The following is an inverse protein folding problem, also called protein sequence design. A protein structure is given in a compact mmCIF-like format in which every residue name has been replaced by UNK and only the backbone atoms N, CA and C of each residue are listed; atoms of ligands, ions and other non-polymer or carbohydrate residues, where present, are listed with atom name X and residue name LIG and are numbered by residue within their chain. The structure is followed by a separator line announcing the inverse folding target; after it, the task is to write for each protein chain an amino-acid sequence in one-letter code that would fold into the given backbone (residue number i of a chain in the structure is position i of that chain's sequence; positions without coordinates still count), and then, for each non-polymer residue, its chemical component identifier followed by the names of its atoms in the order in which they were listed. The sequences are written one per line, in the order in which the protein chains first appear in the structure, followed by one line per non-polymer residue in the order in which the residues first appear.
data_IF_065193325960
#
_entry.id   IF_065193325960
#
_cell.length_a   1.000
_cell.length_b   1.000
_cell.length_c   1.000
_cell.angle_alpha   90.00
_cell.angle_beta   90.00
_cell.angle_gamma   90.00
#
_symmetry.space_group_name_H-M   'P 1'
#
loop_
_entity.id
_entity.type
_entity.pdbx_description
1 polymer ?
#
# COMPACT_ATOMS: atom_id res chain seq x y z
N UNK A 1 -11.14 -31.04 7.75
CA UNK A 1 -10.01 -30.74 7.69
C UNK A 1 -9.81 -29.13 7.29
N UNK A 2 -10.29 -28.34 8.58
CA UNK A 2 -10.17 -27.09 8.13
C UNK A 2 -8.56 -26.39 8.16
N UNK A 3 -8.25 -26.16 6.74
CA UNK A 3 -7.70 -24.79 6.37
C UNK A 3 -6.74 -24.19 7.22
N UNK A 4 -5.67 -24.68 7.57
CA UNK A 4 -4.32 -23.67 8.38
C UNK A 4 -3.79 -22.52 7.63
N UNK A 5 -3.80 -21.05 8.44
CA UNK A 5 -2.63 -20.50 7.31
C UNK A 5 -1.13 -20.96 7.65
N UNK A 6 -0.57 -20.68 6.08
CA UNK A 6 0.94 -21.13 6.28
C UNK A 6 1.43 -19.92 5.21
N UNK A 7 2.77 -20.27 5.54
CA UNK A 7 3.42 -19.39 4.88
C UNK A 7 3.50 -19.71 2.98
N UNK A 8 3.00 -20.76 2.77
CA UNK A 8 2.63 -21.23 1.30
C UNK A 8 1.31 -20.48 1.26
N UNK A 9 0.49 -20.11 2.10
CA UNK A 9 -1.13 -19.63 1.42
C UNK A 9 -0.95 -18.53 1.49
N UNK A 10 0.18 -17.70 2.62
CA UNK A 10 0.32 -16.09 2.33
C UNK A 10 0.72 -15.97 0.67
N UNK A 11 1.89 -16.80 0.71
CA UNK A 11 3.13 -16.49 -0.63
C UNK A 11 1.68 -16.34 -1.54
N UNK A 12 0.67 -17.29 -1.62
CA UNK A 12 -0.43 -17.62 -3.10
C UNK A 12 -0.82 -16.11 -2.57
N UNK A 13 -1.86 -15.67 -1.65
CA UNK A 13 -2.25 -15.06 -1.63
C UNK A 13 -2.08 -13.67 -1.47
N UNK A 14 -0.32 -13.41 -2.12
CA UNK A 14 0.29 -12.25 -2.12
C UNK A 14 0.33 -12.83 -3.52
N UNK A 15 0.63 -13.87 -4.40
CA UNK A 15 0.56 -13.63 -6.09
C UNK A 15 -0.46 -13.48 -6.29
N UNK A 16 -1.35 -13.97 -5.46
CA UNK A 16 -2.91 -13.50 -6.46
C UNK A 16 -3.14 -11.98 -6.30
N UNK A 17 -2.53 -11.02 -5.20
CA UNK A 17 -2.71 -9.76 -5.04
C UNK A 17 -1.84 -9.24 -6.13
N UNK A 18 -0.69 -9.81 -6.42
CA UNK A 18 0.19 -9.14 -7.39
C UNK A 18 -1.01 -9.23 -8.45
N UNK A 19 -1.23 -10.27 -8.91
CA UNK A 19 -2.40 -10.30 -10.50
C UNK A 19 -2.71 -9.66 -10.60
N UNK A 20 -3.84 -9.58 -9.32
CA UNK A 20 -5.03 -8.38 -9.24
C UNK A 20 -4.36 -6.99 -9.08
N UNK A 21 -3.42 -6.30 -8.87
CA UNK A 21 -3.21 -5.22 -8.93
C UNK A 21 -2.76 -4.89 -10.01
N UNK A 22 -1.63 -5.69 -11.27
CA UNK A 22 -1.26 -5.16 -12.12
C UNK A 22 -2.48 -5.99 -13.70
N UNK A 23 -3.32 -6.16 -13.40
CA UNK A 23 -4.02 -6.70 -14.52
C UNK A 23 -5.53 -6.15 -14.25
N UNK A 24 -6.23 -6.24 -12.47
CA UNK A 24 -7.42 -5.81 -12.38
C UNK A 24 -7.65 -4.57 -12.13
N UNK A 25 -6.39 -3.94 -11.38
CA UNK A 25 -6.56 -2.54 -11.37
C UNK A 25 -6.94 -1.88 -12.34
N UNK A 26 -5.62 -1.93 -13.10
CA UNK A 26 -5.59 -0.58 -14.38
C UNK A 26 -7.05 -1.32 -15.10
N UNK A 27 -7.62 -1.97 -15.60
CA UNK A 27 -9.27 -2.46 -16.25
C UNK A 27 -10.04 -1.79 -15.50
N UNK A 28 -9.98 -2.04 -14.29
CA UNK A 28 -11.29 -1.06 -13.47
C UNK A 28 -10.58 0.81 -13.52
N UNK A 29 -9.68 0.61 -13.79
CA UNK A 29 -9.09 2.60 -13.99
C UNK A 29 -9.54 2.65 -15.43
N UNK A 30 -9.28 1.95 -16.30
CA UNK A 30 -9.85 2.29 -17.63
C UNK A 30 -11.61 2.06 -17.84
N UNK A 31 -12.38 1.35 -17.07
CA UNK A 31 -13.85 0.97 -17.22
C UNK A 31 -14.72 2.27 -16.30
N UNK A 32 -13.94 2.80 -14.94
CA UNK A 32 -14.31 3.42 -13.93
C UNK A 32 -14.32 4.95 -13.86
N UNK A 33 -13.22 5.14 -14.80
CA UNK A 33 -12.15 6.15 -14.44
C UNK A 33 -11.21 6.89 -13.32
N UNK A 34 -12.15 7.91 -12.73
CA UNK A 34 -11.56 8.08 -11.44
C UNK A 34 -11.93 7.10 -10.53
N UNK A 35 -13.46 6.52 -10.25
CA UNK A 35 -13.41 5.57 -9.21
C UNK A 35 -13.02 4.39 -9.39
N UNK A 36 -12.00 3.95 -10.49
CA UNK A 36 -11.68 3.04 -10.23
C UNK A 36 -10.56 2.87 -9.54
N UNK A 37 -9.51 4.33 -9.00
CA UNK A 37 -8.79 4.79 -8.20
C UNK A 37 -9.16 3.95 -6.77
N UNK A 38 -10.57 4.27 -6.70
CA UNK A 38 -11.19 3.85 -5.13
C UNK A 38 -11.35 2.23 -5.12
N UNK A 39 -12.25 2.01 -6.25
CA UNK A 39 -12.87 0.48 -5.90
C UNK A 39 -11.54 -0.38 -6.78
N UNK A 40 -10.45 -0.23 -7.45
CA UNK A 40 -9.47 -1.41 -7.48
C UNK A 40 -8.41 -1.72 -6.10
N UNK A 41 -8.07 -0.76 -5.10
CA UNK A 41 -7.47 -0.96 -3.69
C UNK A 41 -8.30 -1.82 -2.76
N UNK A 42 -9.71 -1.26 -3.01
CA UNK A 42 -10.89 -1.89 -2.14
C UNK A 42 -10.94 -3.55 -2.46
N UNK A 43 -11.08 -3.72 -4.06
CA UNK A 43 -11.22 -5.24 -4.47
C UNK A 43 -9.84 -6.18 -4.42
N UNK A 44 -8.82 -5.18 -4.76
CA UNK A 44 -7.61 -6.06 -5.31
C UNK A 44 -6.24 -6.41 -3.66
N UNK A 45 -7.08 -5.83 -2.89
CA UNK A 45 -6.31 -6.04 -1.71
C UNK A 45 -7.37 -5.85 -0.27
N UNK A 46 -7.95 -5.07 0.16
CA UNK A 46 -8.94 -4.87 1.34
C UNK A 46 -9.46 -6.21 1.18
N UNK A 47 -10.35 -6.79 -0.11
CA UNK A 47 -11.21 -7.93 -0.31
C UNK A 47 -10.37 -9.68 0.15
N UNK A 48 -9.51 -9.55 -1.08
CA UNK A 48 -8.59 -10.22 -0.24
C UNK A 48 -8.17 -10.67 0.86
N UNK A 49 -7.38 -9.96 1.99
CA UNK A 49 -7.19 -9.93 3.12
C UNK A 49 -8.41 -9.76 4.04
N UNK A 50 -9.49 -9.59 3.76
CA UNK A 50 -11.12 -9.83 4.51
C UNK A 50 -11.32 -10.87 4.34
N UNK A 51 -11.40 -11.89 3.28
CA UNK A 51 -11.52 -13.02 2.77
C UNK A 51 -10.32 -13.95 3.38
N UNK A 52 -9.41 -14.06 3.09
CA UNK A 52 -8.18 -14.77 4.30
C UNK A 52 -8.59 -14.85 5.57
N UNK A 53 -8.62 -13.39 6.44
CA UNK A 53 -8.92 -13.81 7.74
C UNK A 53 -10.32 -14.20 7.83
N UNK A 54 -11.34 -14.23 7.25
CA UNK A 54 -12.35 -15.00 7.33
C UNK A 54 -12.07 -16.71 7.06
N UNK A 55 -11.50 -17.06 6.02
CA UNK A 55 -11.17 -18.25 5.73
C UNK A 55 -10.63 -19.02 6.51
N UNK A 56 -9.76 -18.37 7.29
CA UNK A 56 -8.37 -18.73 8.17
C UNK A 56 -8.89 -18.61 9.50
N UNK A 57 -10.56 -17.93 9.83
CA UNK A 57 -10.40 -17.68 11.03
C UNK A 57 -10.05 -16.55 12.02
N UNK A 58 -9.03 -15.95 11.49
CA UNK A 58 -8.16 -14.87 11.63
C UNK A 58 -8.71 -14.49 13.10
N UNK A 59 -7.92 -13.66 14.09
CA UNK A 59 -8.88 -12.63 15.03
C UNK A 59 -8.23 -11.19 14.49
N UNK A 60 -9.69 -10.59 13.80
CA UNK A 60 -9.39 -9.28 12.77
C UNK A 60 -9.14 -8.19 14.15
N UNK A 61 -9.24 -8.04 14.73
CA UNK A 61 -8.59 -6.77 15.95
C UNK A 61 -6.82 -7.46 15.72
N UNK A 62 -6.54 -8.65 15.73
CA UNK A 62 -5.20 -8.31 15.67
C UNK A 62 -4.10 -8.11 14.46
N UNK A 63 -5.13 -8.42 12.87
CA UNK A 63 -4.79 -8.22 11.48
C UNK A 63 -5.19 -6.75 11.11
N UNK A 64 -6.08 -6.23 11.78
CA UNK A 64 -6.43 -4.73 10.67
C UNK A 64 -6.28 -3.62 11.82
N UNK A 65 -5.83 -3.83 13.31
CA UNK A 65 -5.30 -3.36 13.98
C UNK A 65 -5.90 -1.83 14.30
N UNK A 66 -7.40 -1.80 13.98
CA UNK A 66 -7.98 -0.11 13.92
C UNK A 66 -7.62 -0.01 15.46
N UNK A 67 -6.95 0.49 16.08
CA UNK A 67 -6.23 1.15 17.66
C UNK A 67 -7.18 2.80 17.51
N UNK A 68 -7.49 2.86 18.59
CA UNK A 68 -8.20 4.50 18.80
C UNK A 68 -7.09 5.20 19.07
N UNK A 69 -6.92 6.34 17.85
CA UNK A 69 -5.93 7.13 17.94
C UNK A 69 -6.25 8.26 18.55
N UNK A 70 -5.23 8.88 19.43
CA UNK A 70 -5.35 9.81 20.41
C UNK A 70 -4.76 11.37 19.49
N UNK A 71 -5.19 12.35 19.92
CA UNK A 71 -4.91 13.38 19.02
C UNK A 71 -3.40 13.88 18.81
N UNK A 72 -2.34 13.35 19.86
CA UNK A 72 -0.93 13.67 19.93
C UNK A 72 -0.22 12.93 18.91
N UNK A 73 -1.00 11.57 18.92
CA UNK A 73 -0.23 10.71 17.90
C UNK A 73 -0.95 11.04 16.54
N UNK A 74 -2.11 12.01 16.10
CA UNK A 74 -2.18 12.49 14.93
C UNK A 74 -0.88 13.42 14.59
N UNK A 75 -0.54 14.48 15.84
CA UNK A 75 0.31 15.49 15.58
C UNK A 75 1.55 14.36 15.15
N UNK A 76 2.04 13.10 15.69
CA UNK A 76 3.27 13.09 15.68
C UNK A 76 3.39 12.23 14.17
N UNK A 77 2.10 11.74 13.80
CA UNK A 77 1.87 10.70 12.80
C UNK A 77 2.12 11.98 11.58
N UNK A 78 1.87 13.12 11.76
CA UNK A 78 1.87 14.59 10.82
C UNK A 78 3.09 14.50 10.36
N UNK A 79 3.69 15.13 11.59
CA UNK A 79 5.50 15.95 11.35
C UNK A 79 5.80 14.28 10.71
N UNK A 80 5.85 12.68 11.12
CA UNK A 80 6.73 11.65 10.29
C UNK A 80 6.02 11.71 9.34
N UNK A 81 5.27 11.96 8.84
CA UNK A 81 4.95 11.82 7.46
C UNK A 81 5.70 13.30 6.58
N UNK A 82 5.44 13.59 6.90
CA UNK A 82 6.35 15.28 6.45
C UNK A 82 7.99 15.18 6.33
N UNK A 83 8.39 14.62 7.54
CA UNK A 83 10.12 14.13 7.33
C UNK A 83 10.43 12.93 6.60
N UNK A 84 9.42 12.28 5.95
CA UNK A 84 8.99 11.31 5.05
C UNK A 84 8.94 11.55 4.05
N UNK A 85 7.74 12.02 3.40
CA UNK A 85 7.70 12.68 2.01
C UNK A 85 9.18 13.75 2.02
N UNK A 86 9.15 14.83 2.39
CA UNK A 86 10.68 15.19 2.24
C UNK A 86 11.77 14.58 2.20
N UNK A 87 12.07 13.52 2.97
CA UNK A 87 13.18 12.61 2.48
C UNK A 87 13.03 11.48 0.92
N UNK A 88 12.07 11.01 0.49
CA UNK A 88 11.41 10.62 -0.44
C UNK A 88 11.74 11.47 -1.36
N UNK A 89 11.33 12.63 -1.69
CA UNK A 89 11.48 13.64 -2.71
C UNK A 89 12.72 13.86 -2.67
N UNK A 90 13.76 14.26 -1.54
CA UNK A 90 15.24 14.11 -1.66
C UNK A 90 15.56 13.06 -2.31
N UNK A 91 15.30 11.61 -1.75
CA UNK A 91 15.84 10.81 -2.38
C UNK A 91 16.04 10.29 -4.20
N UNK A 92 13.91 11.02 -4.53
CA UNK A 92 14.23 10.32 -5.90
C UNK A 92 14.79 11.74 -6.83
N UNK A 93 15.21 13.02 -6.47
CA UNK A 93 16.35 13.63 -7.06
C UNK A 93 17.83 12.99 -7.26
N UNK A 94 17.99 12.82 -5.90
CA UNK A 94 19.24 11.99 -6.34
C UNK A 94 19.60 10.81 -6.92
N UNK A 95 18.29 10.16 -7.21
CA UNK A 95 18.03 9.23 -8.11
C UNK A 95 17.88 9.64 -9.11
N UNK A 96 17.27 10.20 -9.39
CA UNK A 96 17.01 11.07 -11.03
C UNK A 96 18.45 11.32 -11.79
N UNK A 97 19.43 11.28 -10.78
CA UNK A 97 21.08 11.18 -11.71
C UNK A 97 21.43 10.51 -12.41
N UNK A 98 21.16 9.33 -12.03
CA UNK A 98 21.58 7.94 -12.14
C UNK A 98 20.22 6.93 -12.61
N UNK A 99 19.40 7.15 -12.42
CA UNK A 99 18.05 6.23 -13.23
C UNK A 99 17.33 7.58 -13.07
N UNK A 100 16.92 8.30 -13.71
CA UNK A 100 15.69 9.50 -14.14
C UNK A 100 14.49 8.41 -14.82
N UNK A 101 13.18 9.24 -14.28
CA UNK A 101 12.24 8.35 -14.29
C UNK A 101 11.27 9.02 -15.71
N UNK A 102 11.36 8.00 -16.66
CA UNK A 102 10.91 8.45 -17.69
C UNK A 102 9.86 9.27 -17.83
N UNK A 103 10.05 10.20 -18.87
CA UNK A 103 8.67 11.38 -18.99
C UNK A 103 6.86 10.56 -19.32
N UNK A 104 7.10 9.27 -19.91
CA UNK A 104 6.36 8.70 -20.14
C UNK A 104 5.46 8.21 -19.62
N UNK A 105 5.99 7.76 -17.95
CA UNK A 105 5.35 7.46 -16.46
C UNK A 105 4.38 8.29 -15.93
N UNK A 106 3.17 7.18 -15.89
CA UNK A 106 1.96 7.52 -15.76
C UNK A 106 2.00 8.40 -14.21
N UNK A 107 3.36 8.27 -13.28
CA UNK A 107 3.71 9.00 -12.03
C UNK A 107 4.14 10.48 -12.33
N UNK A 108 4.88 10.56 -13.47
CA UNK A 108 5.29 12.11 -13.90
C UNK A 108 4.03 13.12 -14.09
N UNK A 109 3.32 13.72 -13.08
CA UNK A 109 2.43 15.16 -13.16
C UNK A 109 1.45 15.11 -12.10
N UNK A 110 0.90 14.11 -11.68
CA UNK A 110 -0.22 13.49 -11.14
C UNK A 110 -0.80 14.53 -10.26
N UNK A 111 -0.25 15.39 -9.72
CA UNK A 111 -1.20 16.78 -8.41
C UNK A 111 -1.54 17.62 -9.96
N UNK A 112 -2.88 18.61 -10.03
CA UNK A 112 -2.89 19.83 -10.77
C UNK A 112 -3.69 20.83 -9.98
N UNK A 113 -2.39 21.30 -8.75
CA UNK A 113 -3.35 22.46 -7.60
C UNK A 113 -4.07 23.43 -8.60
N UNK A 114 -4.47 23.08 -9.22
CA UNK A 114 -5.49 23.99 -10.01
C UNK A 114 -6.87 23.51 -10.29
N UNK A 115 -7.64 22.51 -9.87
CA UNK A 115 -8.57 21.99 -9.61
C UNK A 115 -9.20 22.46 -8.81
N UNK A 116 -11.27 22.48 -9.09
CA UNK A 116 -11.76 22.69 -7.74
C UNK A 116 -11.32 22.10 -6.97
N UNK A 117 -12.10 23.05 -5.58
CA UNK A 117 -12.15 22.08 -4.05
C UNK A 117 -12.77 20.80 -3.99
N UNK A 118 -14.01 20.64 -4.68
CA UNK A 118 -14.28 19.54 -5.32
C UNK A 118 -13.63 18.33 -5.53
N UNK A 119 -13.12 18.66 -6.50
CA UNK A 119 -11.86 17.60 -7.34
C UNK A 119 -10.81 17.11 -6.65
N UNK A 120 -10.41 18.30 -5.88
CA UNK A 120 -9.51 18.46 -4.77
C UNK A 120 -9.82 17.53 -4.00
N UNK A 121 -10.46 17.34 -2.80
CA UNK A 121 -11.00 16.52 -2.16
C UNK A 121 -11.46 15.43 -2.35
N UNK A 122 -12.02 14.73 -3.90
CA UNK A 122 -11.78 13.93 -4.68
C UNK A 122 -10.47 12.92 -4.52
N UNK A 123 -9.48 14.15 -5.18
CA UNK A 123 -7.88 13.68 -5.53
C UNK A 123 -7.26 13.48 -4.11
N UNK A 124 -7.71 13.69 -3.46
CA UNK A 124 -6.98 13.63 -1.80
C UNK A 124 -7.81 11.93 -1.20
N UNK A 125 -8.88 11.81 -1.56
CA UNK A 125 -9.89 10.85 -0.94
C UNK A 125 -9.26 9.60 -1.48
N UNK A 126 -9.17 9.89 -2.93
CA UNK A 126 -8.85 8.30 -3.93
C UNK A 126 -7.18 7.89 -3.86
N UNK A 127 -6.35 9.15 -3.85
CA UNK A 127 -5.40 8.75 -4.03
C UNK A 127 -4.07 9.08 -2.73
N UNK A 128 -5.03 9.72 -1.28
CA UNK A 128 -4.18 9.15 -0.22
C UNK A 128 -5.00 8.28 0.47
N UNK A 129 -5.65 8.82 0.85
CA UNK A 129 -7.01 8.03 2.07
C UNK A 129 -7.16 6.90 1.97
N UNK A 130 -7.92 6.23 1.04
CA UNK A 130 -8.48 4.83 0.50
C UNK A 130 -7.52 4.13 0.16
N UNK A 131 -6.12 4.49 -0.27
CA UNK A 131 -4.91 3.50 -0.79
C UNK A 131 -4.36 3.25 0.66
N UNK A 132 -4.19 4.36 1.17
CA UNK A 132 -3.39 4.23 3.14
C UNK A 132 -4.15 3.46 3.97
N UNK A 133 -5.04 3.42 3.65
CA UNK A 133 -6.09 2.69 4.55
C UNK A 133 -5.98 0.98 4.19
N UNK A 134 -6.25 0.81 3.08
CA UNK A 134 -6.19 -0.30 2.37
C UNK A 134 -4.86 -1.11 2.57
N UNK A 135 -3.55 -0.01 2.22
CA UNK A 135 -2.43 -0.97 2.37
C UNK A 135 -1.89 -1.34 3.61
N UNK A 136 -2.00 -0.85 4.89
CA UNK A 136 -2.29 -0.65 6.08
C UNK A 136 -2.53 -2.13 6.84
N UNK A 137 -4.32 -1.54 5.92
CA UNK A 137 -4.90 -3.08 6.25
C UNK A 137 -3.98 -4.69 5.71
N UNK A 138 -3.22 -4.43 4.76
CA UNK A 138 -3.14 -5.55 4.03
C UNK A 138 -1.59 -5.93 4.35
N UNK A 139 -0.74 -5.11 4.50
CA UNK A 139 0.77 -5.17 4.44
C UNK A 139 0.82 -4.98 6.06
N UNK A 140 0.70 -3.90 6.70
CA UNK A 140 1.16 -3.86 7.84
C UNK A 140 0.00 -5.06 9.02
N UNK A 141 -1.07 -4.98 8.26
CA UNK A 141 -1.91 -5.54 9.15
C UNK A 141 -1.81 -7.02 9.11
N UNK A 142 -2.43 -8.27 7.64
CA UNK A 142 -2.44 -9.14 7.41
C UNK A 142 -1.54 -9.99 7.25
N UNK A 143 -0.27 -9.14 6.27
CA UNK A 143 0.86 -9.68 5.60
C UNK A 143 2.26 -9.83 6.33
N UNK A 144 2.35 -8.39 7.73
CA UNK A 144 3.55 -8.66 7.90
C UNK A 144 3.07 -9.80 9.04
N UNK A 145 1.82 -9.49 10.29
CA UNK A 145 1.63 -10.43 11.18
C UNK A 145 1.47 -11.56 10.77
N UNK A 146 1.21 -12.01 9.82
CA UNK A 146 1.54 -13.80 9.15
C UNK A 146 3.02 -14.25 9.09
N UNK A 147 3.85 -13.06 8.57
CA UNK A 147 5.04 -13.14 8.47
C UNK A 147 6.10 -13.41 9.72
N UNK A 148 5.78 -12.52 10.61
CA UNK A 148 6.26 -12.48 12.10
C UNK A 148 6.02 -13.65 12.52
N UNK A 149 5.33 -15.11 12.21
CA UNK A 149 4.83 -16.25 12.55
C UNK A 149 5.99 -16.86 12.03
N UNK A 150 6.43 -16.82 11.14
CA UNK A 150 7.84 -17.99 10.41
C UNK A 150 9.14 -17.22 10.39
N UNK A 151 8.99 -15.82 10.63
CA UNK A 151 10.34 -15.18 10.23
C UNK A 151 10.65 -13.69 12.06
N UNK A 152 11.71 -13.70 12.28
CA UNK A 152 11.97 -12.36 12.82
C UNK A 152 11.50 -11.41 12.98
N UNK A 153 11.07 -10.35 13.65
CA UNK A 153 10.38 -9.10 13.52
C UNK A 153 10.97 -8.50 12.61
N UNK A 154 12.26 -8.40 12.72
CA UNK A 154 13.00 -7.19 11.89
C UNK A 154 12.98 -7.64 9.92
N UNK A 155 13.20 -9.06 9.96
CA UNK A 155 13.24 -9.54 8.96
C UNK A 155 12.11 -9.51 8.00
N UNK A 156 10.90 -9.91 8.95
CA UNK A 156 9.65 -10.11 8.55
C UNK A 156 9.15 -8.40 8.02
N UNK A 157 9.28 -6.97 9.23
CA UNK A 157 9.22 -6.00 8.26
C UNK A 157 10.36 -5.82 6.99
N UNK A 158 11.38 -5.89 7.12
CA UNK A 158 12.28 -6.22 5.58
C UNK A 158 11.28 -6.52 4.53
N UNK A 159 10.73 -7.84 4.60
CA UNK A 159 9.86 -8.63 3.25
C UNK A 159 8.52 -7.88 3.31
N UNK A 160 8.24 -7.55 4.46
CA UNK A 160 6.92 -6.94 3.96
C UNK A 160 6.94 -5.60 3.64
N UNK A 161 7.94 -4.55 3.31
CA UNK A 161 8.79 -3.46 2.64
C UNK A 161 8.78 -3.53 1.52
N UNK A 162 9.57 -4.79 1.11
CA UNK A 162 9.45 -5.16 -0.08
C UNK A 162 8.58 -5.79 -0.97
N UNK A 163 7.66 -6.05 -0.25
CA UNK A 163 6.09 -6.65 -0.61
C UNK A 163 5.70 -5.67 -1.34
N UNK A 164 5.61 -4.76 -0.44
CA UNK A 164 5.12 -3.60 -0.92
C UNK A 164 5.67 -2.58 -1.94
N UNK A 165 6.74 -2.48 -1.65
CA UNK A 165 7.35 -1.95 -2.97
C UNK A 165 7.01 -2.56 -4.11
N UNK A 166 7.19 -3.79 -4.54
CA UNK A 166 6.96 -4.80 -5.86
C UNK A 166 5.86 -4.92 -6.35
N UNK A 167 4.54 -4.63 -5.25
CA UNK A 167 3.42 -4.40 -4.89
C UNK A 167 2.69 -3.22 -6.30
N UNK A 168 3.88 -2.00 -5.92
CA UNK A 168 3.10 -1.10 -6.85
C UNK A 168 3.85 -0.89 -8.17
N UNK A 169 4.75 -1.96 -8.54
CA UNK A 169 4.80 -2.29 -10.36
C UNK A 169 6.15 -1.07 -11.14
N UNK A 170 6.16 -0.20 -9.84
CA UNK A 170 7.18 0.72 -10.53
C UNK A 170 8.41 1.19 -10.24
N UNK A 171 9.29 0.10 -11.30
CA UNK A 171 10.46 -0.72 -10.94
C UNK A 171 11.51 0.89 -10.60
N UNK A 172 11.32 1.90 -11.47
CA UNK A 172 11.96 3.54 -11.06
C UNK A 172 11.65 4.06 -9.26
N UNK A 173 10.58 3.70 -9.13
CA UNK A 173 10.27 4.16 -7.30
C UNK A 173 10.52 3.12 -6.38
N UNK A 174 11.05 2.14 -6.93
CA UNK A 174 11.10 0.65 -5.81
C UNK A 174 12.18 1.06 -4.57
N UNK A 175 12.94 1.88 -4.44
CA UNK A 175 13.39 2.25 -3.45
C UNK A 175 12.85 3.19 -2.42
N UNK A 176 12.11 3.92 -3.15
CA UNK A 176 11.30 5.29 -2.26
C UNK A 176 9.85 4.42 -1.83
N UNK A 177 9.84 3.25 -2.74
CA UNK A 177 8.08 2.96 -2.02
C UNK A 177 8.71 1.53 -1.39
N UNK A 178 9.98 1.71 -1.54
CA UNK A 178 10.36 0.57 0.23
C UNK A 178 10.89 1.00 1.03
N UNK A 179 11.33 1.94 1.04
CA UNK A 179 11.08 3.01 2.33
C UNK A 179 9.90 3.51 3.17
N UNK A 180 8.89 3.73 2.01
CA UNK A 180 7.78 4.51 2.39
C UNK A 180 7.08 3.17 2.96
N UNK A 181 7.06 1.55 2.32
CA UNK A 181 6.42 0.22 3.14
C UNK A 181 7.55 -0.01 4.62
N UNK A 182 8.48 0.50 4.97
CA UNK A 182 9.01 0.57 5.95
C UNK A 182 8.12 1.53 7.04
N UNK A 183 8.24 2.75 6.67
CA UNK A 183 7.33 3.86 7.13
C UNK A 183 5.62 3.24 7.88
N UNK A 184 4.64 2.58 6.55
CA UNK A 184 3.58 2.21 6.72
C UNK A 184 3.94 1.29 7.15
#
# INVERSE_FOLDING_TARGET
MLFRASLKTLSLLYVLVLLLLWYLSPFLGARLGDWGRVVAPLLCLLLPAFLYVLIFRLNPNTYFRLARIRFLDLLWVLVLTLLVVLGIHYLLKLQAHWWPVPQSSPSYGAFHFKAPLAETLFQVFSLAIVPALVEEVFFRGLFLEELKKYLPKFWALLLSALAFSVAHGQWHFLLSFFLLGLYL
#
